data_IF_068516509201
#
_entry.id   IF_068516509201
#
_cell.length_a   1.000
_cell.length_b   1.000
_cell.length_c   1.000
_cell.angle_alpha   90.00
_cell.angle_beta   90.00
_cell.angle_gamma   90.00
#
_symmetry.space_group_name_H-M   'P 1'
#
loop_
_entity.id
_entity.type
_entity.pdbx_description
1 polymer ?
#
# COMPACT_ATOMS: atom_id res chain seq x y z
N UNK A 1 1.24 -3.47 -15.67
CA UNK A 1 2.44 -4.49 -15.55
C UNK A 1 1.31 -6.12 -15.78
N UNK A 2 2.28 -7.25 -16.27
CA UNK A 2 1.78 -8.81 -16.57
C UNK A 2 1.44 -9.01 -15.12
N UNK A 3 0.44 -10.22 -14.72
CA UNK A 3 0.79 -11.04 -13.79
C UNK A 3 2.00 -11.32 -13.28
N UNK A 4 2.08 -11.86 -12.18
CA UNK A 4 3.69 -12.18 -12.05
C UNK A 4 3.49 -13.55 -10.97
N UNK A 5 4.51 -14.18 -10.00
CA UNK A 5 4.67 -15.11 -8.86
C UNK A 5 5.45 -14.51 -7.84
N UNK A 6 5.06 -14.89 -6.93
CA UNK A 6 6.57 -14.74 -5.68
C UNK A 6 7.73 -15.26 -6.27
N UNK A 7 7.87 -16.06 -6.65
CA UNK A 7 8.81 -16.92 -7.24
C UNK A 7 9.98 -15.94 -8.06
N UNK A 8 9.23 -15.60 -9.33
CA UNK A 8 10.08 -14.34 -10.25
C UNK A 8 10.72 -13.33 -9.54
N UNK A 9 10.24 -13.29 -8.08
CA UNK A 9 10.98 -12.21 -7.35
C UNK A 9 11.69 -12.22 -6.72
N UNK A 10 12.27 -13.87 -6.37
CA UNK A 10 13.08 -14.32 -5.13
C UNK A 10 14.21 -14.04 -4.50
N UNK A 11 14.31 -13.34 -4.04
CA UNK A 11 15.78 -11.80 -3.57
C UNK A 11 15.80 -11.16 -3.49
N UNK A 12 14.37 -10.07 -4.21
CA UNK A 12 14.13 -8.99 -4.49
C UNK A 12 13.71 -8.53 -3.37
N UNK A 13 13.61 -7.21 -3.18
CA UNK A 13 12.68 -6.45 -1.82
C UNK A 13 11.59 -6.08 -2.09
N UNK A 14 10.74 -6.42 -1.66
CA UNK A 14 9.31 -5.79 -2.12
C UNK A 14 8.70 -5.11 -0.60
N UNK A 15 8.36 -3.90 -0.79
CA UNK A 15 7.56 -2.89 -0.29
C UNK A 15 5.97 -2.95 -0.68
N UNK A 16 5.37 -2.39 0.71
CA UNK A 16 3.77 -2.48 0.30
C UNK A 16 3.00 -1.09 0.98
N UNK A 17 2.42 -0.85 0.41
CA UNK A 17 1.44 0.95 0.67
C UNK A 17 0.10 0.11 1.38
N UNK A 18 -0.66 0.72 2.38
CA UNK A 18 -1.77 0.41 2.70
C UNK A 18 -2.04 1.90 3.02
N UNK A 19 -3.59 1.69 2.31
CA UNK A 19 -4.68 3.29 3.02
C UNK A 19 -5.99 1.86 3.41
N UNK A 20 -6.38 2.81 4.56
CA UNK A 20 -7.43 1.79 5.84
C UNK A 20 -8.73 2.36 5.23
N UNK A 21 -9.18 1.33 5.09
CA UNK A 21 -11.08 2.25 5.37
C UNK A 21 -11.60 3.16 6.58
N UNK A 22 -12.02 3.77 6.10
CA UNK A 22 -12.66 4.38 7.35
C UNK A 22 -14.71 4.08 7.10
N UNK A 23 -14.95 3.09 7.73
CA UNK A 23 -16.48 2.61 7.75
C UNK A 23 -16.78 2.33 6.46
N UNK A 24 -17.32 3.15 6.01
CA UNK A 24 -17.57 3.02 4.01
C UNK A 24 -16.47 3.16 2.73
N UNK A 25 -15.62 3.49 2.75
CA UNK A 25 -14.64 3.31 2.31
C UNK A 25 -13.85 2.49 1.66
N UNK A 26 -12.83 1.99 0.96
CA UNK A 26 -12.31 1.06 1.07
C UNK A 26 -10.80 0.85 1.75
N UNK A 27 -10.42 -0.56 2.15
CA UNK A 27 -8.85 -0.71 2.38
C UNK A 27 -8.16 -1.23 0.92
N UNK A 28 -7.13 -0.33 0.70
CA UNK A 28 -6.50 -0.74 -0.47
C UNK A 28 -4.92 -1.09 -0.12
N UNK A 29 -4.23 -2.30 -0.88
CA UNK A 29 -3.19 -2.50 -0.59
C UNK A 29 -2.51 -2.72 -2.00
N UNK A 30 -0.94 -1.74 -2.18
CA UNK A 30 -0.42 -2.16 -3.41
C UNK A 30 1.18 -2.96 -2.69
N UNK A 31 1.37 -3.69 -3.46
CA UNK A 31 2.68 -4.50 -3.46
C UNK A 31 3.74 -4.09 -4.69
N UNK A 32 4.89 -3.53 -4.35
CA UNK A 32 6.00 -3.01 -5.44
C UNK A 32 7.39 -3.88 -5.37
N UNK A 33 7.27 -4.77 -6.28
CA UNK A 33 9.08 -4.57 -6.08
C UNK A 33 10.47 -3.49 -6.11
N UNK A 34 10.42 -3.52 -5.70
CA UNK A 34 11.86 -2.21 -5.55
C UNK A 34 12.71 -2.33 -6.24
N UNK A 35 13.26 -3.74 -6.59
CA UNK A 35 14.78 -3.96 -7.39
C UNK A 35 14.01 -3.91 -8.63
N UNK A 36 12.95 -4.23 -9.35
CA UNK A 36 12.32 -4.28 -10.85
C UNK A 36 11.79 -3.06 -10.99
N UNK A 37 11.14 -2.54 -10.51
CA UNK A 37 10.11 -1.25 -10.00
C UNK A 37 8.78 -1.70 -11.28
N UNK A 38 7.94 -2.96 -10.38
CA UNK A 38 7.24 -2.93 -10.62
C UNK A 38 5.89 -3.43 -9.98
N UNK A 39 4.44 -3.26 -9.50
CA UNK A 39 3.75 -3.46 -8.85
C UNK A 39 3.20 -4.99 -9.25
N UNK A 40 3.42 -5.51 -8.14
CA UNK A 40 3.78 -7.45 -8.32
C UNK A 40 2.23 -7.78 -7.70
N UNK A 41 1.58 -7.48 -6.78
CA UNK A 41 0.11 -7.53 -6.18
C UNK A 41 -0.54 -6.18 -5.75
N UNK A 42 -2.01 -6.16 -5.69
CA UNK A 42 -2.84 -5.13 -5.12
C UNK A 42 -4.01 -6.16 -4.59
N UNK A 43 -4.56 -5.35 -3.37
CA UNK A 43 -5.64 -6.24 -2.68
C UNK A 43 -6.83 -5.04 -2.73
N UNK A 44 -8.27 -4.57 -2.98
CA UNK A 44 -8.90 -3.80 -1.95
C UNK A 44 -10.29 -4.46 -1.94
N UNK A 45 -10.41 -3.97 -0.45
CA UNK A 45 -12.33 -4.60 0.04
C UNK A 45 -12.34 -3.52 0.85
N UNK A 46 -13.75 -3.83 1.21
CA UNK A 46 -14.15 -2.87 2.25
C UNK A 46 -15.37 -3.62 2.89
N UNK A 47 -16.07 -2.78 3.99
CA UNK A 47 -17.22 -3.53 4.99
C UNK A 47 -16.69 -5.04 5.64
N UNK A 48 -15.35 -5.12 5.91
CA UNK A 48 -15.05 -6.21 6.59
C UNK A 48 -14.64 -6.08 7.85
N UNK A 49 -14.65 -7.05 9.26
CA UNK A 49 -14.34 -6.53 10.32
C UNK A 49 -12.42 -5.95 10.04
N UNK A 50 -11.91 -4.96 11.13
CA UNK A 50 -10.31 -4.93 11.14
C UNK A 50 -9.66 -6.15 11.50
N UNK A 51 -9.87 -7.09 12.29
CA UNK A 51 -9.35 -8.36 12.37
C UNK A 51 -9.05 -9.14 11.08
N UNK A 52 -10.43 -9.53 10.19
CA UNK A 52 -9.84 -9.69 8.97
C UNK A 52 -9.45 -9.38 7.63
N UNK A 53 -9.31 -7.67 7.92
CA UNK A 53 -8.64 -7.00 7.21
C UNK A 53 -7.13 -7.03 7.18
N UNK A 54 -6.56 -7.24 8.85
CA UNK A 54 -5.29 -7.35 9.29
C UNK A 54 -5.19 -8.68 8.59
N UNK A 55 -5.74 -9.84 8.74
CA UNK A 55 -4.99 -10.93 8.17
C UNK A 55 -4.78 -11.15 6.83
N UNK A 56 -5.84 -10.08 6.08
CA UNK A 56 -5.46 -10.15 4.82
C UNK A 56 -4.52 -9.63 4.43
N UNK A 57 -3.93 -8.30 5.00
CA UNK A 57 -3.01 -7.44 4.80
C UNK A 57 -1.38 -8.60 5.53
N UNK A 58 -1.75 -9.10 6.25
CA UNK A 58 -0.38 -10.40 6.80
C UNK A 58 -0.31 -11.22 5.63
N UNK A 59 -1.32 -12.15 5.09
CA UNK A 59 -1.48 -13.02 4.39
C UNK A 59 -0.39 -12.62 2.99
N UNK A 60 -0.65 -11.18 2.79
CA UNK A 60 -0.66 -10.48 1.49
C UNK A 60 1.23 -10.54 1.69
N UNK A 61 2.07 -9.64 3.06
CA UNK A 61 2.79 -9.62 3.12
C UNK A 61 3.74 -10.33 3.52
N UNK A 62 2.98 -11.65 3.82
CA UNK A 62 3.89 -13.29 4.15
C UNK A 62 3.89 -13.83 2.28
N UNK A 63 3.02 -14.54 2.01
CA UNK A 63 2.59 -14.47 0.32
C UNK A 63 3.96 -13.51 -0.14
N UNK A 64 4.58 -12.33 -0.30
CA UNK A 64 5.25 -11.75 -1.31
C UNK A 64 6.12 -11.50 -0.44
N UNK A 65 6.67 -11.83 0.55
CA UNK A 65 7.99 -11.95 1.66
C UNK A 65 8.12 -10.34 1.82
N UNK A 66 6.91 -9.97 2.14
CA UNK A 66 7.53 -8.11 1.69
C UNK A 66 8.29 -7.20 2.73
N UNK A 67 9.21 -6.42 2.94
CA UNK A 67 10.29 -6.66 3.39
C UNK A 67 10.21 -5.01 4.10
N UNK A 68 8.80 -4.29 3.65
CA UNK A 68 8.52 -3.11 4.27
C UNK A 68 7.18 -2.64 3.97
N UNK A 69 6.28 -1.88 4.86
CA UNK A 69 5.06 -1.73 5.00
C UNK A 69 4.94 -0.40 5.05
N UNK A 70 4.41 0.62 4.37
CA UNK A 70 4.54 1.89 4.78
C UNK A 70 2.59 2.02 4.78
N UNK A 71 2.18 2.65 5.75
CA UNK A 71 0.24 2.69 5.87
C UNK A 71 0.21 3.93 6.69
N UNK A 72 -1.12 3.92 6.19
CA UNK A 72 -2.09 5.79 6.57
C UNK A 72 -1.40 5.74 8.21
N UNK A 73 -1.40 6.42 8.61
CA UNK A 73 -1.57 6.58 10.19
C UNK A 73 -2.34 7.57 10.66
N UNK A 74 -3.13 7.70 9.87
CA UNK A 74 -4.34 9.13 10.17
C UNK A 74 -5.47 7.94 11.12
N UNK A 75 -6.20 8.54 12.25
CA UNK A 75 -7.39 7.92 13.21
C UNK A 75 -7.56 6.91 12.99
N UNK A 76 -8.22 5.62 12.57
CA UNK A 76 -7.56 4.18 12.98
C UNK A 76 -6.48 3.41 12.12
N UNK A 77 -5.60 4.25 11.85
CA UNK A 77 -4.78 3.66 11.21
C UNK A 77 -3.33 3.38 12.25
N UNK A 78 -3.40 4.33 13.20
CA UNK A 78 -2.45 3.68 14.54
C UNK A 78 -2.57 2.56 15.20
N UNK A 79 -3.70 2.23 15.52
CA UNK A 79 -3.61 0.79 16.71
C UNK A 79 -3.64 -0.01 15.78
N UNK A 80 -3.91 0.09 15.04
CA UNK A 80 -3.39 -0.83 13.49
C UNK A 80 -2.77 -1.56 13.20
N UNK A 81 -1.63 -0.52 13.26
CA UNK A 81 -0.38 0.01 13.15
C UNK A 81 0.60 -1.30 14.19
N UNK A 82 0.32 -0.51 15.45
CA UNK A 82 1.19 -1.03 16.54
C UNK A 82 1.28 -2.38 16.84
N UNK A 83 -0.59 -2.91 16.39
CA UNK A 83 -0.79 -4.78 16.27
C UNK A 83 0.18 -5.06 15.10
N UNK A 84 0.13 -4.70 14.18
CA UNK A 84 0.99 -5.11 13.04
C UNK A 84 2.56 -5.45 13.47
N UNK A 85 3.01 -4.49 14.06
CA UNK A 85 4.22 -4.46 14.28
C UNK A 85 4.45 -5.47 15.91
N UNK A 86 3.42 -5.54 16.58
CA UNK A 86 3.36 -6.33 17.80
C UNK A 86 3.46 -7.95 17.00
N UNK A 87 3.05 -8.20 16.07
CA UNK A 87 2.58 -9.29 15.18
C UNK A 87 4.15 -9.76 14.58
N UNK A 88 5.11 -8.84 14.30
CA UNK A 88 6.45 -8.60 14.05
C UNK A 88 6.65 -8.38 12.46
N UNK A 89 5.36 -7.43 12.04
CA UNK A 89 5.53 -6.98 10.50
C UNK A 89 6.13 -5.83 9.92
N UNK A 90 6.79 -5.52 9.71
CA UNK A 90 7.59 -4.02 9.51
C UNK A 90 6.96 -3.11 8.80
N UNK A 91 5.91 -2.78 9.83
CA UNK A 91 5.34 -1.22 9.26
C UNK A 91 5.70 -0.55 9.74
N UNK A 92 5.74 0.99 9.19
CA UNK A 92 5.26 2.36 9.63
C UNK A 92 4.21 2.81 9.27
N UNK A 93 3.89 3.99 10.06
CA UNK A 93 2.63 4.91 9.91
C UNK A 93 3.68 6.14 8.89
N UNK A 94 2.50 6.79 8.07
CA UNK A 94 2.71 7.55 7.22
C UNK A 94 1.26 8.56 7.53
N UNK A 95 1.63 9.45 8.35
CA UNK A 95 0.34 10.96 8.78
C UNK A 95 0.38 11.69 7.19
N UNK A 96 -0.72 11.18 7.11
CA UNK A 96 -1.69 12.19 6.01
C UNK A 96 -2.01 13.52 6.12
N UNK A 97 -1.17 14.75 5.67
CA UNK A 97 -1.85 16.01 6.03
C UNK A 97 -1.50 16.69 4.77
N UNK A 98 -2.22 18.04 4.94
CA UNK A 98 -2.05 19.02 4.15
C UNK A 98 -0.67 19.50 3.86
N UNK A 99 -0.22 18.91 4.06
CA UNK A 99 1.72 19.55 4.13
C UNK A 99 2.32 18.21 3.01
N UNK A 100 2.09 16.65 3.60
CA UNK A 100 2.50 15.47 3.48
C UNK A 100 1.94 14.92 1.76
N UNK A 101 0.64 15.14 2.37
CA UNK A 101 -0.20 14.64 0.85
C UNK A 101 0.31 14.95 -0.96
N UNK A 102 0.44 16.49 -1.07
CA UNK A 102 0.86 16.85 -2.12
C UNK A 102 2.16 16.23 -2.81
N UNK A 103 3.22 16.62 -1.93
CA UNK A 103 5.00 15.81 -2.33
C UNK A 103 4.46 14.43 -2.13
N UNK A 104 3.95 13.68 -1.66
CA UNK A 104 3.56 11.85 -1.95
C UNK A 104 2.70 11.90 -2.72
N UNK A 105 1.93 12.44 -3.46
CA UNK A 105 0.94 12.13 -4.60
C UNK A 105 1.70 12.45 -6.01
N UNK A 106 2.44 14.18 -5.95
CA UNK A 106 3.40 14.43 -7.04
C UNK A 106 4.45 13.90 -7.14
N UNK A 107 5.33 12.56 -6.40
CA UNK A 107 5.97 12.29 -6.45
C UNK A 107 5.58 10.56 -7.19
N UNK A 108 4.21 9.98 -6.75
CA UNK A 108 3.22 9.26 -7.75
C UNK A 108 3.35 10.05 -9.33
N UNK A 109 2.80 10.70 -9.29
CA UNK A 109 2.40 11.45 -10.41
C UNK A 109 3.42 11.72 -11.68
N UNK A 110 5.23 11.83 -10.83
CA UNK A 110 6.46 11.97 -11.94
C UNK A 110 6.67 10.73 -12.01
N UNK A 111 6.36 9.73 -11.28
CA UNK A 111 6.91 8.13 -11.69
C UNK A 111 5.43 7.63 -12.85
N UNK A 112 4.76 8.09 -13.15
CA UNK A 112 3.38 7.73 -13.71
C UNK A 112 4.43 8.15 -15.19
N UNK A 113 4.66 9.92 -15.30
CA UNK A 113 5.05 10.35 -16.34
C UNK A 113 6.35 10.07 -16.92
N UNK A 114 7.23 9.28 -16.01
CA UNK A 114 8.64 9.15 -15.99
C UNK A 114 8.93 7.48 -16.50
N UNK A 115 7.82 6.73 -16.53
CA UNK A 115 7.85 5.59 -16.44
C UNK A 115 8.39 4.73 -15.72
N UNK A 116 8.82 5.17 -14.37
CA UNK A 116 9.76 4.64 -13.84
C UNK A 116 8.98 3.50 -12.52
N UNK A 117 8.02 3.21 -12.43
CA UNK A 117 7.27 1.95 -12.00
C UNK A 117 6.32 1.78 -13.40
N UNK A 118 6.49 0.15 -13.42
CA UNK A 118 5.02 -0.61 -14.03
C UNK A 118 3.96 -1.10 -13.07
N UNK A 119 3.33 -0.31 -13.44
CA UNK A 119 1.65 -0.50 -12.71
C UNK A 119 0.59 -1.73 -13.28
N UNK A 120 0.02 -2.40 -12.14
CA UNK A 120 -0.99 -3.35 -12.98
C UNK A 120 -2.08 -2.77 -13.49
N UNK A 121 -2.44 -2.96 -14.71
CA UNK A 121 -3.82 -2.60 -14.77
C UNK A 121 -5.01 -2.69 -14.22
N UNK A 122 -6.12 -2.04 -13.46
CA UNK A 122 -7.33 -2.71 -13.40
C UNK A 122 -8.50 -1.24 -13.17
N UNK A 123 -9.64 -1.77 -13.87
CA UNK A 123 -10.45 -0.79 -14.32
C UNK A 123 -10.76 0.42 -12.82
N UNK A 124 -10.74 -0.22 -11.73
CA UNK A 124 -11.28 0.41 -10.53
C UNK A 124 -10.01 1.30 -10.61
N UNK A 125 -8.39 0.96 -9.80
CA UNK A 125 -7.46 1.27 -9.79
C UNK A 125 -7.32 2.61 -10.87
N UNK A 126 -7.36 2.33 -12.27
CA UNK A 126 -7.19 3.33 -13.49
C UNK A 126 -7.99 4.30 -13.32
N UNK A 127 -9.47 4.25 -12.91
CA UNK A 127 -10.67 5.13 -13.11
C UNK A 127 -10.50 5.88 -11.83
N UNK A 128 -10.01 5.44 -10.50
CA UNK A 128 -9.52 6.39 -9.75
C UNK A 128 -8.68 7.42 -9.95
N UNK A 129 -7.79 6.53 -10.34
CA UNK A 129 -6.30 7.29 -11.05
C UNK A 129 -6.66 8.95 -11.81
N UNK A 130 -7.36 8.06 -12.66
CA UNK A 130 -8.09 9.35 -13.94
C UNK A 130 -9.11 10.19 -13.64
N UNK A 131 -9.69 9.97 -12.40
CA UNK A 131 -11.03 11.18 -11.85
C UNK A 131 -9.91 11.84 -10.86
N UNK A 132 -8.96 11.15 -10.35
CA UNK A 132 -8.31 12.52 -9.23
C UNK A 132 -7.74 13.60 -9.24
N UNK A 133 -8.25 14.18 -8.90
CA UNK A 133 -7.73 15.80 -9.01
C UNK A 133 -7.08 16.83 -8.27
N UNK A 134 -6.31 17.89 -8.59
CA UNK A 134 -5.81 18.65 -8.07
C UNK A 134 -6.46 20.28 -8.05
N UNK A 135 -6.49 20.85 -6.49
CA UNK A 135 -7.65 21.92 -6.79
C UNK A 135 -6.04 22.99 -6.11
N UNK A 136 -6.11 23.74 -6.39
CA UNK A 136 -5.40 25.31 -5.67
C UNK A 136 -6.15 25.75 -4.77
N UNK A 137 -5.68 25.82 -3.87
CA UNK A 137 -6.44 27.12 -2.73
C UNK A 137 -6.30 28.59 -3.21
N UNK A 138 -7.53 29.49 -2.98
CA UNK A 138 -7.14 30.82 -3.63
C UNK A 138 -6.83 31.17 -2.25
N UNK A 139 -7.08 30.79 -1.74
CA UNK A 139 -6.41 31.83 -0.04
C UNK A 139 -5.24 31.24 -0.13
N UNK A 140 -4.41 30.17 -0.38
CA UNK A 140 -2.98 30.03 0.11
C UNK A 140 -2.03 29.62 -0.82
N UNK A 141 -2.73 29.25 -1.89
CA UNK A 141 -1.82 28.87 -3.02
C UNK A 141 -1.55 27.64 -2.97
N UNK A 142 -1.81 26.45 -2.10
CA UNK A 142 -1.45 25.05 -1.74
C UNK A 142 -2.34 24.31 -2.40
N UNK A 143 -1.55 22.98 -3.36
CA UNK A 143 -2.02 21.94 -4.32
C UNK A 143 -2.80 21.29 -3.18
N UNK A 144 -4.08 21.38 -3.14
CA UNK A 144 -5.29 19.92 -2.34
C UNK A 144 -5.35 18.79 -3.63
N UNK A 145 -4.92 17.70 -2.89
CA UNK A 145 -5.47 16.39 -4.00
C UNK A 145 -6.18 15.67 -3.00
N UNK A 146 -7.48 14.99 -3.97
CA UNK A 146 -8.39 14.01 -3.61
C UNK A 146 -9.22 13.93 -4.60
N UNK A 147 -10.04 12.79 -4.46
CA UNK A 147 -11.34 12.05 -5.65
C UNK A 147 -12.04 13.55 -5.85
N UNK A 148 -12.99 13.57 -7.23
CA UNK A 148 -14.54 14.59 -7.11
C UNK A 148 -14.96 13.87 -6.08
N UNK A 149 -16.15 14.66 -5.56
CA UNK A 149 -17.36 14.33 -4.57
C UNK A 149 -18.21 13.16 -4.87
N UNK A 150 -17.65 12.28 -3.92
CA UNK A 150 -19.14 10.93 -3.96
C UNK A 150 -17.69 9.70 -4.57
N UNK A 151 -16.50 10.25 -5.27
CA UNK A 151 -15.48 9.28 -5.11
C UNK A 151 -14.72 8.50 -4.43
N UNK A 152 -13.42 7.55 -4.67
CA UNK A 152 -12.67 7.10 -3.78
C UNK A 152 -11.19 7.31 -4.41
N UNK A 153 -10.35 7.28 -3.02
CA UNK A 153 -8.86 7.70 -3.28
C UNK A 153 -8.11 6.33 -2.85
N UNK A 154 -8.66 5.65 -2.23
CA UNK A 154 -7.89 4.43 -1.75
C UNK A 154 -6.86 4.27 -2.65
N UNK A 155 -6.85 3.46 -3.60
CA UNK A 155 -5.93 2.52 -4.30
C UNK A 155 -4.94 3.91 -5.12
N UNK A 156 -4.92 5.49 -5.18
CA UNK A 156 -4.24 6.20 -5.62
C UNK A 156 -3.52 6.30 -4.44
N UNK A 157 -4.04 6.68 -3.26
CA UNK A 157 -3.36 6.75 -1.63
C UNK A 157 -2.07 5.14 -1.86
N UNK A 158 -2.80 4.41 -1.30
CA UNK A 158 -2.11 2.83 -1.46
C UNK A 158 -1.01 2.64 -2.31
N UNK A 159 -1.01 2.87 -3.81
CA UNK A 159 -0.12 2.95 -4.86
C UNK A 159 1.12 4.31 -3.91
N UNK A 160 0.81 5.42 -3.81
CA UNK A 160 1.51 6.58 -3.58
C UNK A 160 2.24 6.33 -2.50
N UNK A 161 1.78 5.33 -1.05
CA UNK A 161 2.81 5.01 -0.02
C UNK A 161 3.57 3.93 -0.58
N UNK A 162 3.20 2.91 -1.48
CA UNK A 162 4.16 1.69 -1.95
C UNK A 162 5.34 2.64 -3.04
N UNK A 163 5.10 3.92 -3.35
CA UNK A 163 6.18 4.46 -4.18
C UNK A 163 6.63 5.06 -3.61
N UNK A 164 6.45 5.94 -2.24
CA UNK A 164 7.36 6.36 -1.09
C UNK A 164 7.91 5.75 -0.32
N UNK A 165 7.93 4.04 -0.61
CA UNK A 165 8.33 3.07 0.68
C UNK A 165 9.65 2.39 -0.59
N UNK A 166 9.43 2.59 -2.24
CA UNK A 166 10.46 2.22 -2.79
C UNK A 166 11.49 2.97 -3.27
N UNK A 167 10.94 4.87 -2.61
CA UNK A 167 12.26 5.48 -2.86
C UNK A 167 12.91 6.26 -0.99
N UNK A 168 12.36 5.27 -0.50
CA UNK A 168 12.94 5.37 0.92
C UNK A 168 14.14 4.83 1.18
N UNK A 169 15.60 5.27 0.93
CA UNK A 169 16.62 4.33 1.18
C UNK A 169 16.92 3.95 2.47
N UNK A 170 17.37 3.17 3.17
CA UNK A 170 17.00 2.76 4.75
C UNK A 170 15.48 2.04 4.81
N UNK A 171 14.77 1.60 4.32
CA UNK A 171 13.45 0.93 4.77
C UNK A 171 14.72 -0.71 4.89
N UNK A 172 15.85 -1.01 3.95
CA UNK A 172 16.26 -2.33 4.19
C UNK A 172 16.85 -2.46 4.99
N UNK A 173 16.16 -2.38 6.75
CA UNK A 173 16.51 -2.30 8.09
C UNK A 173 16.24 -3.96 7.56
N UNK A 174 17.65 -4.99 7.61
CA UNK A 174 17.41 -6.38 8.17
C UNK A 174 16.51 -6.53 9.62
N UNK A 175 15.40 -7.34 9.17
CA UNK A 175 14.93 -7.64 10.13
C UNK A 175 15.77 -8.99 10.42
N UNK A 176 15.54 -9.04 11.78
CA UNK A 176 16.71 -10.19 12.33
C UNK A 176 15.74 -11.57 11.88
N UNK A 177 16.74 -12.49 11.30
CA UNK A 177 16.14 -13.61 10.55
C UNK A 177 15.35 -14.38 11.72
N UNK A 178 13.71 -13.99 11.94
CA UNK A 178 12.48 -14.69 12.47
C UNK A 178 13.13 -15.91 12.42
N UNK A 179 13.58 -16.93 12.76
CA UNK A 179 13.60 -18.58 12.75
C UNK A 179 11.42 -18.65 12.83
N UNK A 180 11.17 -18.99 11.44
CA UNK A 180 9.86 -19.17 11.09
C UNK A 180 9.61 -20.48 11.83
N UNK A 181 8.67 -20.00 12.92
CA UNK A 181 8.18 -21.15 13.07
C UNK A 181 7.21 -21.39 11.87
N UNK A 182 7.09 -22.81 11.91
CA UNK A 182 6.11 -23.40 10.82
C UNK A 182 4.25 -23.38 11.06
N UNK A 183 3.96 -22.23 10.38
CA UNK A 183 2.15 -22.37 10.46
C UNK A 183 1.91 -23.37 10.03
N UNK A 184 1.24 -23.96 10.77
CA UNK A 184 0.96 -25.50 10.41
C UNK A 184 0.28 -25.58 8.77
N UNK A 185 0.65 -26.11 8.45
CA UNK A 185 -0.43 -26.37 6.76
C UNK A 185 -1.14 -27.02 7.08
N UNK A 186 -2.00 -26.86 7.90
CA UNK A 186 -3.44 -27.86 8.31
C UNK A 186 -4.77 -26.43 8.18
N UNK A 187 -4.61 -25.50 8.14
CA UNK A 187 -5.75 -24.70 8.05
C UNK A 187 -6.25 -24.27 6.72
N UNK A 188 -5.49 -24.59 5.76
CA UNK A 188 -6.06 -24.12 4.22
C UNK A 188 -6.71 -25.35 3.20
N UNK A 189 -7.43 -26.02 4.22
CA UNK A 189 -8.28 -27.01 3.50
C UNK A 189 -9.86 -26.88 3.91
N UNK A 190 -10.11 -25.71 4.02
CA UNK A 190 -11.79 -25.57 4.35
C UNK A 190 -12.35 -24.27 3.86
N UNK A 191 -11.69 -23.58 3.16
CA UNK A 191 -12.57 -22.31 2.38
C UNK A 191 -12.00 -22.55 1.26
N UNK A 192 -12.24 -23.26 0.17
CA UNK A 192 -12.91 -23.25 -0.94
C UNK A 192 -13.63 -24.42 -1.66
#
# INVERSE_FOLDING_TARGET
APETTPAEHAGHHLVMGVDWAKQADYTALSVVCRDCRTEVARDRFNQIDYHVQRQRLQALAERWNVAAILAESNSIGEPIIEELQRSGLPVRGFATTASSKPPLIESLALAFEREECRWQADPVWTGELEAYERKVSAVTGRSQYSAPEGGHDDTVMARALAWEAVQRAGYAGRLPAQTRKPVLAGMMRRVF
#
